data_IF_531370196421
#
_entry.id   IF_531370196421
#
_cell.length_a   1.000
_cell.length_b   1.000
_cell.length_c   1.000
_cell.angle_alpha   90.00
_cell.angle_beta   90.00
_cell.angle_gamma   90.00
#
_symmetry.space_group_name_H-M   'P 1'
#
loop_
_entity.id
_entity.type
_entity.pdbx_description
1 polymer ?
#
# COMPACT_ATOMS: atom_id res chain seq x y z
N UNK A 1 6.44 -1.00 14.52
CA UNK A 1 5.66 -0.08 15.04
C UNK A 1 4.34 0.61 14.80
N UNK A 2 3.38 0.41 15.43
CA UNK A 2 2.08 0.87 15.10
C UNK A 2 1.75 2.34 14.83
N UNK A 3 1.25 2.31 13.37
CA UNK A 3 1.15 3.95 13.03
C UNK A 3 2.22 4.72 12.15
N UNK A 4 3.27 3.53 11.86
CA UNK A 4 4.42 4.22 11.37
C UNK A 4 4.24 4.11 9.94
N UNK A 5 4.16 5.22 9.14
CA UNK A 5 4.55 5.16 7.25
C UNK A 5 5.26 4.28 6.73
N UNK A 6 4.69 3.20 5.89
CA UNK A 6 5.71 1.94 5.49
C UNK A 6 5.55 2.17 4.25
N UNK A 7 4.58 2.19 3.77
CA UNK A 7 4.91 1.97 2.19
C UNK A 7 3.75 3.37 2.14
N UNK A 8 3.78 3.34 0.15
CA UNK A 8 3.09 4.47 -0.80
C UNK A 8 2.56 3.87 -1.96
N UNK A 9 1.61 3.81 -2.31
CA UNK A 9 0.94 3.78 -3.78
C UNK A 9 0.98 4.91 -4.39
N UNK A 10 1.64 5.12 -5.52
CA UNK A 10 1.43 6.26 -6.18
C UNK A 10 0.85 5.50 -8.10
N UNK A 11 -0.31 5.86 -8.14
CA UNK A 11 -0.95 5.30 -9.33
C UNK A 11 -0.63 6.19 -10.35
N UNK A 12 -0.54 5.62 -11.78
CA UNK A 12 -0.06 5.97 -13.27
C UNK A 12 -0.71 5.08 -13.95
N UNK A 13 -1.49 5.88 -14.71
CA UNK A 13 -1.51 5.93 -16.57
C UNK A 13 -0.82 5.19 -16.98
N UNK A 14 0.61 5.95 -16.99
CA UNK A 14 1.91 5.03 -17.74
C UNK A 14 2.65 5.14 -16.74
N UNK A 15 2.87 3.68 -15.84
CA UNK A 15 4.14 3.30 -14.91
C UNK A 15 5.14 3.34 -15.92
N UNK A 16 5.63 3.17 -16.92
CA UNK A 16 6.84 3.42 -17.44
C UNK A 16 7.32 4.83 -16.99
N UNK A 17 6.31 5.68 -17.71
CA UNK A 17 6.67 7.71 -17.42
C UNK A 17 6.74 7.39 -16.11
N UNK A 18 5.99 7.30 -15.19
CA UNK A 18 6.20 7.41 -13.71
C UNK A 18 7.42 6.81 -13.24
N UNK A 19 7.71 5.93 -13.51
CA UNK A 19 8.90 5.13 -12.92
C UNK A 19 10.21 6.24 -13.53
N UNK A 20 10.40 6.49 -15.09
CA UNK A 20 11.59 7.30 -15.24
C UNK A 20 11.48 8.79 -14.56
N UNK A 21 10.20 9.43 -14.31
CA UNK A 21 10.27 10.42 -13.92
C UNK A 21 10.78 10.16 -11.72
N UNK A 22 10.52 9.17 -11.08
CA UNK A 22 10.74 9.10 -9.67
C UNK A 22 12.16 8.62 -10.03
N UNK A 23 12.56 7.88 -10.38
CA UNK A 23 14.08 7.16 -10.94
C UNK A 23 14.90 8.41 -10.80
N UNK A 24 14.49 9.38 -11.96
CA UNK A 24 15.56 10.15 -12.46
C UNK A 24 15.79 11.38 -11.45
N UNK A 25 14.67 11.91 -10.78
CA UNK A 25 14.35 12.64 -9.82
C UNK A 25 15.06 12.21 -8.34
N UNK A 26 14.83 10.71 -8.26
CA UNK A 26 15.44 10.61 -6.70
C UNK A 26 16.35 9.20 -6.57
N UNK A 27 16.42 8.57 -7.92
CA UNK A 27 17.24 7.80 -7.90
C UNK A 27 16.31 6.23 -7.74
N UNK A 28 15.64 6.92 -7.44
CA UNK A 28 14.35 5.04 -7.51
C UNK A 28 14.70 4.13 -8.16
N UNK A 29 15.25 2.74 -7.57
CA UNK A 29 15.40 1.77 -8.26
C UNK A 29 13.81 0.35 -8.14
N UNK A 30 13.17 0.00 -9.46
CA UNK A 30 12.15 -1.12 -9.14
C UNK A 30 12.26 -2.25 -9.91
N UNK A 31 11.44 -2.65 -9.01
CA UNK A 31 11.10 -4.23 -9.41
C UNK A 31 10.04 -4.54 -9.84
N UNK A 32 9.34 -5.29 -10.55
CA UNK A 32 7.97 -5.48 -10.70
C UNK A 32 7.84 -6.72 -9.80
N UNK A 33 6.60 -6.46 -8.91
CA UNK A 33 5.87 -7.65 -8.15
C UNK A 33 4.87 -8.56 -9.37
N UNK A 34 4.86 -9.59 -9.74
CA UNK A 34 4.52 -10.12 -10.67
C UNK A 34 3.12 -11.21 -10.49
N UNK A 35 3.10 -10.70 -9.04
CA UNK A 35 1.57 -11.25 -8.43
C UNK A 35 0.36 -10.77 -7.82
N UNK A 36 0.85 -9.38 -8.63
CA UNK A 36 -0.55 -8.00 -8.98
C UNK A 36 -1.23 -8.11 -9.48
N UNK A 37 -2.52 -7.99 -9.69
CA UNK A 37 -3.84 -7.88 -10.36
C UNK A 37 -3.24 -7.12 -11.83
N UNK A 38 -2.36 -5.53 -11.39
CA UNK A 38 -2.40 -4.87 -12.22
C UNK A 38 -0.33 -4.65 -12.19
N UNK A 39 -0.44 -3.66 -12.87
CA UNK A 39 1.32 -3.18 -13.20
C UNK A 39 1.49 -2.89 -11.74
N UNK A 40 2.27 -3.31 -11.09
CA UNK A 40 2.83 -2.86 -9.65
C UNK A 40 4.39 -3.02 -9.45
N UNK A 41 5.33 -1.87 -9.43
CA UNK A 41 6.93 -1.81 -9.01
C UNK A 41 7.00 -0.82 -8.20
N UNK A 42 7.98 -2.18 -7.37
CA UNK A 42 8.18 -1.80 -6.36
C UNK A 42 9.41 -1.03 -5.84
N UNK A 43 9.81 -0.28 -4.92
CA UNK A 43 10.96 0.59 -4.45
C UNK A 43 11.07 0.58 -2.93
N UNK A 44 12.17 0.48 -2.48
CA UNK A 44 12.57 0.66 -0.87
C UNK A 44 13.22 2.07 -0.86
N UNK A 45 12.97 2.27 0.36
CA UNK A 45 13.58 3.61 0.86
C UNK A 45 14.50 3.37 1.70
N UNK A 46 14.09 2.80 2.46
CA UNK A 46 14.97 2.41 3.98
C UNK A 46 14.35 0.80 4.72
N UNK A 47 15.03 0.37 5.65
CA UNK A 47 14.80 -0.97 5.89
C UNK A 47 13.27 -1.25 5.87
N UNK A 48 12.50 -0.01 6.80
CA UNK A 48 11.51 -0.40 7.12
C UNK A 48 10.38 0.48 5.75
N UNK A 49 10.71 1.26 5.11
CA UNK A 49 9.75 1.92 4.34
C UNK A 49 9.86 1.46 3.06
N UNK A 50 8.72 1.27 2.06
CA UNK A 50 8.91 1.39 0.65
C UNK A 50 8.01 1.95 -0.38
N UNK A 51 7.90 1.99 -1.42
CA UNK A 51 6.83 2.17 -2.17
C UNK A 51 6.43 1.73 -3.17
N UNK A 52 5.94 1.97 -4.20
CA UNK A 52 5.22 1.61 -5.25
C UNK A 52 4.56 2.12 -6.35
N UNK A 53 5.02 2.31 -7.77
CA UNK A 53 4.58 3.19 -8.99
C UNK A 53 3.43 1.97 -9.25
N UNK A 54 2.25 2.14 -9.39
CA UNK A 54 0.72 0.91 -9.91
C UNK A 54 -0.14 1.34 -11.19
N UNK A 55 -0.31 0.53 -11.78
CA UNK A 55 -1.24 0.70 -12.39
C UNK A 55 -2.47 1.21 -12.34
N UNK A 56 -2.90 2.55 -13.07
CA UNK A 56 -4.06 3.34 -12.43
C UNK A 56 -5.36 3.18 -13.48
N UNK A 57 -5.94 2.57 -13.85
CA UNK A 57 -6.83 2.40 -15.16
C UNK A 57 -8.40 3.12 -14.71
N UNK A 58 -8.12 4.33 -15.13
CA UNK A 58 -9.18 4.97 -15.27
C UNK A 58 -9.53 5.66 -13.67
N UNK A 59 -8.65 5.31 -12.65
CA UNK A 59 -9.21 5.88 -11.35
C UNK A 59 -7.88 6.90 -10.77
N UNK A 60 -8.53 8.00 -10.51
CA UNK A 60 -8.22 9.11 -10.52
C UNK A 60 -7.71 9.68 -9.22
N UNK A 61 -7.66 8.69 -8.15
CA UNK A 61 -7.24 9.26 -6.76
C UNK A 61 -6.07 9.32 -6.63
N UNK A 62 -5.32 10.12 -5.93
CA UNK A 62 -4.16 10.30 -5.56
C UNK A 62 -3.35 9.32 -5.07
N UNK A 63 -2.31 9.31 -4.30
CA UNK A 63 -1.76 8.22 -3.60
C UNK A 63 -2.09 8.16 -2.20
N UNK A 64 -1.58 6.56 -2.04
CA UNK A 64 -2.60 6.06 -0.49
C UNK A 64 -0.94 5.67 0.55
N UNK A 65 -1.35 6.30 1.59
CA UNK A 65 -0.17 6.03 2.39
C UNK A 65 -0.86 4.64 3.24
N UNK A 66 0.27 3.44 3.67
CA UNK A 66 -0.22 2.59 4.39
C UNK A 66 -0.05 2.58 5.65
N UNK A 67 -0.51 2.45 7.04
CA UNK A 67 0.48 2.75 7.93
C UNK A 67 0.78 1.24 8.76
N UNK A 68 1.69 0.82 9.49
CA UNK A 68 1.91 -0.78 10.34
C UNK A 68 1.18 -0.68 11.42
N UNK A 69 0.39 -1.95 11.57
CA UNK A 69 -0.33 -2.34 12.20
C UNK A 69 0.00 -3.61 13.08
N UNK A 70 0.19 -3.92 14.44
CA UNK A 70 0.57 -5.23 15.01
C UNK A 70 -0.66 -6.33 14.55
N UNK A 71 -2.18 -6.08 14.42
CA UNK A 71 -2.87 -7.02 14.59
C UNK A 71 -4.40 -5.94 13.87
N UNK A 72 -4.00 -6.42 12.08
CA UNK A 72 -5.00 -5.71 11.52
C UNK A 72 -6.26 -6.03 11.76
N UNK A 73 -7.10 -7.11 11.88
CA UNK A 73 -8.41 -7.04 12.54
C UNK A 73 -8.82 -6.57 13.92
N UNK A 74 -7.98 -6.43 14.43
CA UNK A 74 -8.38 -5.74 15.24
C UNK A 74 -8.49 -3.36 14.87
N UNK A 75 -7.60 -3.21 14.10
CA UNK A 75 -7.06 -2.25 13.73
C UNK A 75 -8.25 -1.62 12.77
N UNK A 76 -8.48 -2.99 11.32
CA UNK A 76 -10.01 -2.41 10.96
C UNK A 76 -10.76 -2.27 11.34
N UNK A 77 -11.71 -2.75 12.70
CA UNK A 77 -12.25 -2.92 13.22
C UNK A 77 -12.64 -1.65 14.26
N UNK A 78 -11.59 -1.12 14.96
CA UNK A 78 -11.04 0.34 15.10
C UNK A 78 -11.55 1.74 14.55
N UNK A 79 -11.45 1.08 13.09
CA UNK A 79 -11.40 2.08 12.15
C UNK A 79 -12.96 2.38 11.79
N UNK A 80 -13.82 1.41 12.09
CA UNK A 80 -15.58 1.79 11.93
C UNK A 80 -15.80 2.60 13.47
N UNK A 81 -15.13 1.78 14.37
CA UNK A 81 -15.45 2.77 15.61
C UNK A 81 -15.28 4.29 16.06
N UNK A 82 -14.25 4.16 15.33
CA UNK A 82 -13.60 5.86 15.26
C UNK A 82 -14.30 7.23 14.40
N UNK A 83 -15.36 6.67 13.63
CA UNK A 83 -16.18 7.39 12.78
C UNK A 83 -15.27 6.79 11.16
N UNK A 84 -14.43 6.01 10.82
CA UNK A 84 -13.58 6.13 10.08
C UNK A 84 -14.47 5.07 9.40
N UNK A 85 -14.14 4.35 7.87
CA UNK A 85 -14.94 3.22 6.75
C UNK A 85 -13.75 2.11 6.90
N UNK A 86 -14.10 1.22 7.54
CA UNK A 86 -13.10 -0.05 7.21
C UNK A 86 -13.17 -0.91 6.42
N UNK A 87 -11.66 -1.62 5.75
CA UNK A 87 -12.11 -2.29 4.19
C UNK A 87 -12.11 -3.90 4.57
N UNK A 88 -11.60 -4.30 3.84
CA UNK A 88 -11.35 -5.81 3.84
C UNK A 88 -10.34 -6.33 3.99
N UNK A 89 -9.32 -6.92 4.77
CA UNK A 89 -8.17 -7.94 5.02
C UNK A 89 -7.81 -8.81 3.58
N UNK A 90 -6.90 -8.67 2.98
CA UNK A 90 -6.54 -9.13 1.90
C UNK A 90 -4.86 -9.41 2.19
N UNK A 91 -4.88 -11.10 2.03
CA UNK A 91 -3.40 -11.63 1.99
C UNK A 91 -2.33 -11.23 0.94
N UNK A 92 -0.93 -10.93 1.79
CA UNK A 92 -0.18 -10.93 0.61
C UNK A 92 0.60 -12.03 0.86
N UNK A 93 0.28 -13.00 -0.42
CA UNK A 93 1.67 -13.84 -0.11
C UNK A 93 2.96 -14.45 0.65
N UNK A 94 3.06 -14.89 2.05
CA UNK A 94 4.76 -14.61 2.64
C UNK A 94 4.98 -13.14 2.64
N UNK A 95 4.14 -12.28 2.89
CA UNK A 95 4.48 -11.11 3.30
C UNK A 95 3.65 -9.89 4.35
N UNK A 96 2.04 -10.16 3.98
CA UNK A 96 1.74 -9.57 5.22
C UNK A 96 0.36 -9.89 4.71
N UNK A 97 -0.65 -8.94 5.47
CA UNK A 97 -2.27 -8.70 5.36
C UNK A 97 -2.44 -6.81 4.88
N UNK A 98 -2.99 -6.45 4.23
CA UNK A 98 -3.28 -4.84 4.35
C UNK A 98 -5.17 -4.80 4.00
N UNK A 99 -5.36 -4.08 4.71
CA UNK A 99 -6.89 -3.50 4.74
C UNK A 99 -6.98 -2.11 3.50
N UNK A 100 -7.56 -1.18 2.92
CA UNK A 100 -7.78 -0.28 2.40
C UNK A 100 -9.25 0.35 3.16
N UNK A 101 -9.17 1.40 3.63
CA UNK A 101 -9.53 1.94 4.79
C UNK A 101 -10.02 3.55 4.70
N UNK A 102 -10.78 4.49 4.98
CA UNK A 102 -11.21 5.69 5.09
C UNK A 102 -11.09 6.31 6.59
N UNK A 103 -10.52 7.78 6.55
CA UNK A 103 -10.82 8.36 7.74
C UNK A 103 -12.42 9.12 8.32
N UNK A 104 -12.40 9.18 9.42
CA UNK A 104 -13.21 10.08 9.94
C UNK A 104 -13.44 11.07 8.69
N UNK A 105 -13.08 12.02 8.38
CA UNK A 105 -12.90 12.72 7.18
C UNK A 105 -13.13 12.36 5.35
N UNK A 106 -13.11 11.13 5.17
CA UNK A 106 -13.15 10.29 3.97
C UNK A 106 -11.86 9.93 3.14
N UNK A 107 -10.71 10.48 3.84
CA UNK A 107 -9.55 10.16 3.05
C UNK A 107 -9.27 8.46 3.29
N UNK A 108 -8.50 8.53 1.74
CA UNK A 108 -8.19 6.36 1.76
C UNK A 108 -6.91 6.45 2.50
N UNK A 109 -6.76 5.24 3.08
CA UNK A 109 -5.06 5.21 3.72
C UNK A 109 -5.24 3.63 3.93
N UNK A 110 -4.05 2.68 4.37
CA UNK A 110 -4.06 1.43 3.54
C UNK A 110 -3.88 1.00 5.37
N UNK A 111 -4.13 0.23 6.13
CA UNK A 111 -3.56 -1.06 7.00
C UNK A 111 -2.44 -1.76 6.59
N UNK A 112 -1.38 -2.17 7.18
CA UNK A 112 -0.36 -3.30 6.99
C UNK A 112 0.20 -3.77 7.93
N UNK A 113 -0.63 -5.46 8.04
CA UNK A 113 0.51 -5.80 9.24
C UNK A 113 1.43 -6.74 8.68
N UNK A 114 2.42 -6.60 8.80
CA UNK A 114 3.67 -7.85 8.19
C UNK A 114 3.51 -9.51 9.02
N UNK A 115 3.73 -10.11 7.99
CA UNK A 115 3.05 -11.62 8.43
C UNK A 115 3.77 -12.57 7.27
N UNK A 116 4.94 -13.48 8.02
CA UNK A 116 5.82 -13.99 6.81
C UNK A 116 4.69 -15.18 6.29
N UNK A 117 3.57 -15.30 7.69
CA UNK A 117 3.03 -16.86 6.73
C UNK A 117 1.74 -16.43 6.17
N UNK A 118 1.84 -15.20 5.62
CA UNK A 118 0.52 -14.63 5.10
C UNK A 118 0.08 -15.70 4.05
N UNK A 119 -1.26 -16.66 3.51
CA UNK A 119 -1.55 -17.63 2.76
C UNK A 119 -1.37 -17.20 1.37
N UNK A 120 -1.34 -18.13 0.62
CA UNK A 120 -0.96 -17.72 -1.04
C UNK A 120 -2.17 -18.07 -1.72
N UNK A 121 -2.66 -17.33 -2.74
CA UNK A 121 -3.74 -17.78 -3.05
C UNK A 121 -4.09 -19.08 -4.21
#
# INVERSE_FOLDING_TARGET
MAGQMVHVEIPAGDTAKAREFWGSLFGWQFEEYPGSPTEYHMTRFSETQGGAIMGADGDKRGPRVYFDVDDINTENARVGELGGSSGEAYPVPGMGWFAVCKDSEGNEFGLWQTDPNAPGA
#
